data_IF_940393537657
#
_entry.id   IF_940393537657
#
_cell.length_a   1.000
_cell.length_b   1.000
_cell.length_c   1.000
_cell.angle_alpha   90.00
_cell.angle_beta   90.00
_cell.angle_gamma   90.00
#
_symmetry.space_group_name_H-M   'P 1'
#
loop_
_entity.id
_entity.type
_entity.pdbx_description
1 polymer ?
#
# COMPACT_ATOMS: atom_id res chain seq x y z
N UNK A 1 -46.49 -15.52 24.29
CA UNK A 1 -45.32 -14.70 24.41
C UNK A 1 -44.15 -15.76 24.09
N UNK A 2 -43.72 -16.13 23.04
CA UNK A 2 -42.63 -17.17 22.42
C UNK A 2 -41.14 -16.44 22.48
N UNK A 3 -40.54 -17.57 23.09
CA UNK A 3 -38.92 -16.95 23.92
C UNK A 3 -38.33 -16.76 22.00
N UNK A 4 -37.58 -16.17 21.50
CA UNK A 4 -36.56 -16.01 20.90
C UNK A 4 -35.20 -17.21 20.72
N UNK A 5 -35.26 -18.27 20.29
CA UNK A 5 -34.27 -19.28 20.04
C UNK A 5 -32.76 -19.06 20.34
N UNK A 6 -32.22 -20.37 21.20
CA UNK A 6 -30.82 -19.86 21.39
C UNK A 6 -30.24 -19.96 19.80
N UNK A 7 -30.33 -20.36 18.88
CA UNK A 7 -29.90 -21.01 17.59
C UNK A 7 -29.55 -19.26 16.70
N UNK A 8 -30.35 -17.99 17.45
CA UNK A 8 -29.89 -17.10 16.57
C UNK A 8 -28.81 -16.46 16.97
N UNK A 9 -28.62 -16.54 18.13
CA UNK A 9 -27.43 -16.12 19.33
C UNK A 9 -26.26 -16.30 19.41
N UNK A 10 -25.82 -17.59 18.84
CA UNK A 10 -24.37 -18.18 18.53
C UNK A 10 -24.22 -17.38 17.04
N UNK A 11 -25.10 -17.91 15.78
CA UNK A 11 -24.92 -17.15 15.16
C UNK A 11 -24.45 -15.94 14.75
N UNK A 12 -24.90 -15.02 15.56
CA UNK A 12 -24.89 -13.53 15.64
C UNK A 12 -23.63 -13.58 16.09
N UNK A 13 -23.09 -14.35 17.13
CA UNK A 13 -21.78 -13.93 18.03
C UNK A 13 -20.63 -14.85 17.13
N UNK A 14 -20.99 -15.75 16.06
CA UNK A 14 -20.01 -15.88 15.25
C UNK A 14 -20.04 -15.24 14.12
N UNK A 15 -20.68 -14.35 13.45
CA UNK A 15 -20.69 -13.27 12.24
C UNK A 15 -20.65 -13.79 11.34
N UNK A 16 -21.95 -14.82 10.82
CA UNK A 16 -21.99 -16.10 10.12
C UNK A 16 -22.97 -15.71 9.54
N UNK A 17 -23.58 -14.52 8.80
CA UNK A 17 -24.60 -13.79 8.16
C UNK A 17 -23.97 -14.50 7.15
N UNK A 18 -25.03 -14.64 6.41
CA UNK A 18 -25.09 -15.08 4.73
C UNK A 18 -24.10 -14.65 3.85
N UNK A 19 -22.92 -14.93 3.75
CA UNK A 19 -22.13 -14.90 2.47
C UNK A 19 -22.22 -16.37 2.13
N UNK A 20 -22.14 -16.65 0.96
CA UNK A 20 -22.00 -17.62 -0.24
C UNK A 20 -20.55 -18.59 0.36
N UNK A 21 -20.87 -19.67 1.19
CA UNK A 21 -19.24 -20.33 1.62
C UNK A 21 -18.56 -20.70 0.28
N UNK A 22 -17.00 -19.97 0.86
CA UNK A 22 -16.14 -20.28 -0.22
C UNK A 22 -15.84 -21.52 -0.37
N UNK A 23 -15.88 -22.12 -1.74
CA UNK A 23 -15.27 -23.69 -1.76
C UNK A 23 -14.47 -24.50 -0.47
N UNK A 24 -14.83 -24.99 0.72
CA UNK A 24 -14.57 -25.79 1.51
C UNK A 24 -13.00 -27.33 0.52
N UNK A 25 -12.52 -26.86 1.31
CA UNK A 25 -11.52 -27.96 0.70
C UNK A 25 -11.99 -29.27 0.51
N UNK A 26 -12.50 -30.05 -0.59
CA UNK A 26 -12.89 -31.17 -0.22
C UNK A 26 -12.02 -32.13 0.10
N UNK A 27 -11.94 -32.49 1.12
CA UNK A 27 -11.17 -33.85 1.28
C UNK A 27 -12.51 -35.11 0.69
N UNK A 28 -11.24 -35.33 -0.28
CA UNK A 28 -12.10 -36.39 -0.84
C UNK A 28 -11.22 -37.77 0.35
N UNK A 29 -12.14 -38.02 1.15
CA UNK A 29 -12.03 -39.68 1.38
C UNK A 29 -13.74 -39.97 1.59
N UNK A 30 -14.00 -40.77 0.43
CA UNK A 30 -14.93 -41.51 0.69
C UNK A 30 -14.89 -42.54 1.65
N UNK A 31 -15.43 -42.50 2.44
CA UNK A 31 -15.78 -43.07 3.70
C UNK A 31 -16.39 -44.74 3.59
N UNK A 32 -14.98 -45.38 3.01
CA UNK A 32 -15.63 -46.58 2.74
C UNK A 32 -16.41 -47.28 3.90
N UNK A 33 -17.50 -47.42 4.39
CA UNK A 33 -18.56 -48.20 5.42
C UNK A 33 -17.78 -49.53 4.82
N UNK A 34 -16.90 -50.35 5.80
CA UNK A 34 -16.97 -51.94 5.33
C UNK A 34 -18.66 -52.43 5.52
N UNK A 35 -19.11 -53.07 4.68
CA UNK A 35 -19.89 -53.94 4.40
C UNK A 35 -20.81 -55.20 5.76
N UNK A 36 -21.18 -54.08 6.60
CA UNK A 36 -21.75 -54.86 8.12
C UNK A 36 -22.32 -55.91 7.82
N UNK A 37 -21.59 -57.20 7.56
CA UNK A 37 -22.97 -58.41 7.68
C UNK A 37 -23.54 -58.72 9.02
N UNK A 38 -25.19 -58.65 8.68
CA UNK A 38 -25.78 -58.79 9.76
C UNK A 38 -25.31 -59.63 10.61
N UNK A 39 -25.33 -59.37 12.36
CA UNK A 39 -24.86 -59.98 13.29
C UNK A 39 -25.30 -61.13 13.36
N UNK A 40 -26.96 -60.97 13.12
CA UNK A 40 -27.90 -62.33 13.27
C UNK A 40 -26.89 -63.41 12.47
N UNK A 41 -26.59 -63.64 11.21
CA UNK A 41 -26.17 -64.39 9.93
C UNK A 41 -24.63 -64.67 10.83
N UNK A 42 -23.97 -63.73 11.41
CA UNK A 42 -22.91 -64.35 11.82
C UNK A 42 -22.59 -65.38 13.64
N UNK A 43 -23.72 -64.99 14.04
CA UNK A 43 -24.57 -66.18 15.07
C UNK A 43 -24.88 -67.24 14.61
N UNK A 44 -25.31 -67.46 13.44
CA UNK A 44 -25.79 -68.74 12.75
C UNK A 44 -24.40 -69.39 12.39
N UNK A 45 -23.70 -69.02 11.79
CA UNK A 45 -23.16 -69.40 11.04
C UNK A 45 -21.46 -69.52 11.62
N UNK A 46 -20.87 -68.96 12.58
CA UNK A 46 -20.03 -69.03 12.88
C UNK A 46 -19.42 -70.07 14.52
N UNK A 47 -18.16 -70.29 14.72
CA UNK A 47 -17.97 -70.86 15.60
C UNK A 47 -17.89 -69.83 17.37
N UNK A 48 -17.83 -69.94 18.34
CA UNK A 48 -17.78 -69.28 19.40
C UNK A 48 -16.16 -68.58 19.48
N UNK A 49 -14.85 -68.97 19.04
CA UNK A 49 -13.93 -68.54 18.94
C UNK A 49 -13.56 -67.68 18.08
N UNK A 50 -14.14 -67.21 16.81
CA UNK A 50 -14.37 -66.67 15.63
C UNK A 50 -14.84 -65.57 16.22
N UNK A 51 -16.33 -66.12 17.58
CA UNK A 51 -17.14 -64.41 17.31
C UNK A 51 -16.51 -63.92 18.40
N UNK A 52 -15.69 -64.82 19.00
CA UNK A 52 -14.81 -63.86 20.74
C UNK A 52 -13.32 -62.92 19.64
N UNK A 53 -12.79 -63.41 18.61
CA UNK A 53 -11.64 -62.85 18.13
C UNK A 53 -12.38 -61.74 17.27
N UNK A 54 -13.66 -61.90 16.75
CA UNK A 54 -14.26 -60.77 15.95
C UNK A 54 -14.56 -59.78 17.03
N UNK A 55 -14.95 -59.79 18.25
CA UNK A 55 -15.52 -58.90 18.98
C UNK A 55 -14.11 -58.09 19.69
N UNK A 56 -13.07 -58.94 20.26
CA UNK A 56 -11.80 -58.14 20.46
C UNK A 56 -11.26 -57.19 19.27
N UNK A 57 -11.59 -57.68 17.93
CA UNK A 57 -10.83 -57.02 16.69
C UNK A 57 -11.45 -55.45 16.94
N UNK A 58 -13.16 -56.10 16.67
CA UNK A 58 -14.34 -54.95 17.00
C UNK A 58 -13.77 -53.89 18.35
N UNK A 59 -13.43 -54.33 19.06
CA UNK A 59 -13.50 -53.55 20.73
C UNK A 59 -11.84 -52.63 20.66
N UNK A 60 -10.80 -53.49 19.96
CA UNK A 60 -9.63 -52.41 19.56
C UNK A 60 -9.84 -51.70 18.61
N UNK A 61 -10.49 -52.18 17.44
CA UNK A 61 -10.57 -50.85 16.39
C UNK A 61 -11.83 -49.92 17.07
N UNK A 62 -12.52 -50.22 17.94
CA UNK A 62 -13.67 -49.02 18.25
C UNK A 62 -12.30 -47.73 19.41
N UNK A 63 -11.72 -48.55 20.09
CA UNK A 63 -10.63 -47.70 20.99
C UNK A 63 -9.87 -46.79 19.91
N UNK A 64 -9.29 -47.64 18.67
CA UNK A 64 -8.44 -46.81 17.44
C UNK A 64 -9.27 -45.92 17.34
N UNK A 65 -10.14 -45.55 16.82
CA UNK A 65 -11.27 -44.82 16.06
C UNK A 65 -11.78 -43.67 17.22
N UNK A 66 -11.69 -44.18 18.56
CA UNK A 66 -12.34 -43.16 20.05
C UNK A 66 -10.63 -42.36 19.99
N UNK A 67 -9.53 -42.79 19.96
CA UNK A 67 -8.36 -42.03 20.31
C UNK A 67 -7.94 -41.16 18.70
N UNK A 68 -8.32 -41.71 16.90
CA UNK A 68 -8.34 -40.83 16.36
C UNK A 68 -8.96 -39.56 16.53
N UNK A 69 -10.46 -40.03 16.76
CA UNK A 69 -11.39 -39.17 16.82
C UNK A 69 -11.10 -37.48 18.40
N UNK A 70 -10.83 -38.45 19.37
CA UNK A 70 -10.17 -37.51 20.36
C UNK A 70 -8.85 -36.86 19.86
N UNK A 71 -7.81 -37.21 18.96
CA UNK A 71 -7.10 -36.86 18.55
C UNK A 71 -7.40 -35.31 17.45
N UNK A 72 -8.41 -35.69 16.94
CA UNK A 72 -8.50 -34.92 15.82
C UNK A 72 -9.33 -33.36 16.65
N UNK A 73 -10.28 -34.09 17.49
CA UNK A 73 -11.15 -32.69 17.85
C UNK A 73 -10.22 -31.73 18.92
N UNK A 74 -9.16 -32.55 19.60
CA UNK A 74 -7.92 -31.84 20.10
C UNK A 74 -7.26 -30.71 19.23
N UNK A 75 -6.77 -30.99 18.27
CA UNK A 75 -6.11 -30.51 17.42
C UNK A 75 -6.66 -29.60 16.62
N UNK A 76 -8.25 -29.46 16.10
CA UNK A 76 -8.92 -28.81 15.40
C UNK A 76 -9.59 -27.84 16.39
N UNK A 77 -9.11 -28.25 18.01
CA UNK A 77 -10.13 -27.00 18.55
C UNK A 77 -8.56 -25.85 18.75
N UNK A 78 -7.61 -26.87 18.88
CA UNK A 78 -6.65 -26.09 19.32
C UNK A 78 -6.31 -25.08 18.26
N UNK A 79 -6.32 -25.66 16.91
CA UNK A 79 -6.28 -24.77 15.97
C UNK A 79 -7.05 -24.04 15.81
N UNK A 80 -8.46 -24.01 15.37
CA UNK A 80 -9.62 -23.31 15.49
C UNK A 80 -9.16 -21.92 16.70
N UNK A 81 -9.07 -22.16 17.94
CA UNK A 81 -8.80 -20.91 18.87
C UNK A 81 -7.27 -20.77 18.82
N UNK A 82 -6.18 -20.91 18.05
CA UNK A 82 -5.12 -19.90 17.68
C UNK A 82 -5.57 -18.98 16.35
N UNK A 83 -6.00 -19.86 15.49
CA UNK A 83 -7.02 -18.93 14.87
C UNK A 83 -7.90 -17.56 14.83
N UNK A 84 -8.71 -17.74 15.72
CA UNK A 84 -9.17 -17.03 16.56
C UNK A 84 -8.80 -16.06 17.43
N UNK A 85 -7.70 -16.15 17.93
CA UNK A 85 -6.80 -15.21 18.57
C UNK A 85 -5.69 -14.50 17.49
N UNK A 86 -5.53 -15.12 16.65
CA UNK A 86 -4.80 -14.52 15.34
C UNK A 86 -5.81 -13.37 14.96
N UNK A 87 -7.04 -13.51 14.15
CA UNK A 87 -7.74 -12.73 14.07
C UNK A 87 -8.38 -11.58 15.13
N UNK A 88 -8.45 -11.93 16.21
CA UNK A 88 -8.63 -10.88 17.50
C UNK A 88 -7.22 -9.90 17.56
N UNK A 89 -6.41 -10.17 17.23
CA UNK A 89 -4.93 -10.00 17.57
C UNK A 89 -4.78 -8.33 16.14
N UNK A 90 -5.35 -9.10 14.75
CA UNK A 90 -5.69 -8.45 13.87
C UNK A 90 -6.66 -7.41 14.04
N UNK A 91 -7.78 -7.98 14.09
CA UNK A 91 -8.97 -6.55 14.52
C UNK A 91 -8.65 -5.69 15.05
N UNK A 92 -7.88 -5.86 16.49
CA UNK A 92 -7.64 -5.01 17.73
C UNK A 92 -6.29 -4.11 17.04
N UNK A 93 -5.28 -4.80 16.22
CA UNK A 93 -3.93 -3.72 15.29
C UNK A 93 -5.23 -3.28 14.36
N UNK A 94 -6.09 -3.42 13.42
CA UNK A 94 -7.32 -2.85 12.51
C UNK A 94 -7.78 -0.90 13.19
N UNK A 95 -8.15 -1.67 14.70
CA UNK A 95 -9.03 -0.70 14.87
C UNK A 95 -7.80 0.06 16.02
N UNK A 96 -6.83 -0.40 15.84
CA UNK A 96 -5.31 0.83 16.40
C UNK A 96 -5.07 1.78 15.37
N UNK A 97 -5.39 1.12 14.19
CA UNK A 97 -5.18 2.08 12.82
C UNK A 97 -5.68 3.01 12.53
N UNK A 98 -7.35 3.01 13.07
CA UNK A 98 -8.10 4.15 12.92
C UNK A 98 -7.91 5.59 12.73
N UNK A 99 -7.02 6.09 14.50
CA UNK A 99 -6.99 6.91 14.64
C UNK A 99 -5.80 8.02 13.51
N UNK A 100 -5.30 6.86 13.04
CA UNK A 100 -3.70 7.23 11.92
C UNK A 100 -4.69 7.05 11.15
N UNK A 101 -5.44 6.89 10.49
CA UNK A 101 -6.10 6.91 9.16
C UNK A 101 -7.06 8.37 9.13
N UNK A 102 -7.52 8.63 10.79
CA UNK A 102 -8.34 9.76 10.31
C UNK A 102 -7.47 11.00 10.74
N UNK A 103 -6.62 10.94 11.47
CA UNK A 103 -5.38 11.94 11.59
C UNK A 103 -4.89 12.37 10.04
N UNK A 104 -4.47 11.01 8.94
CA UNK A 104 -4.06 11.27 7.98
C UNK A 104 -5.35 12.07 6.62
N UNK A 105 -6.31 11.59 6.97
CA UNK A 105 -7.47 12.20 6.41
C UNK A 105 -7.55 13.75 6.47
N UNK A 106 -7.70 14.15 7.54
CA UNK A 106 -7.70 15.67 8.47
C UNK A 106 -6.58 16.44 7.74
N UNK A 107 -5.41 15.91 7.57
CA UNK A 107 -4.27 16.45 7.34
C UNK A 107 -4.06 16.75 5.57
N UNK A 108 -5.17 15.92 4.95
CA UNK A 108 -5.40 15.93 3.46
C UNK A 108 -6.37 17.36 3.35
N UNK A 109 -7.04 17.01 4.26
CA UNK A 109 -8.16 17.95 3.70
C UNK A 109 -7.85 19.80 4.08
N UNK A 110 -6.44 19.43 4.70
CA UNK A 110 -6.05 20.81 5.51
C UNK A 110 -4.85 20.83 4.52
N UNK A 111 -4.40 20.12 3.69
CA UNK A 111 -3.28 20.49 2.50
C UNK A 111 -4.09 21.02 0.97
N UNK A 112 -5.43 20.10 0.81
CA UNK A 112 -6.41 21.01 -0.02
C UNK A 112 -6.64 22.34 0.44
N UNK A 113 -7.42 22.74 1.52
CA UNK A 113 -7.84 23.61 1.84
C UNK A 113 -6.70 25.06 1.88
N UNK A 114 -5.09 24.31 2.44
CA UNK A 114 -4.17 25.32 1.74
C UNK A 114 -3.70 25.69 0.52
N UNK A 115 -3.45 24.73 -0.35
CA UNK A 115 -3.96 24.81 -2.04
C UNK A 115 -4.61 25.54 -2.76
N UNK A 116 -6.21 25.56 -2.44
CA UNK A 116 -6.94 26.47 -2.49
C UNK A 116 -6.82 27.80 -2.41
N UNK A 117 -6.31 28.50 -0.81
CA UNK A 117 -6.11 29.57 -0.77
C UNK A 117 -5.08 30.18 -1.37
N UNK A 118 -3.49 29.28 -1.67
CA UNK A 118 -2.45 29.57 -2.62
C UNK A 118 -3.01 30.33 -3.56
N UNK A 119 -4.49 28.80 -4.42
CA UNK A 119 -4.48 28.93 -5.91
C UNK A 119 -5.62 30.44 -5.83
N UNK A 120 -6.41 30.59 -4.80
CA UNK A 120 -7.14 31.69 -4.95
C UNK A 120 -6.35 33.36 -4.64
N UNK A 121 -5.42 32.70 -3.63
CA UNK A 121 -4.27 33.07 -3.49
C UNK A 121 -3.29 34.32 -5.10
N UNK A 122 -3.36 33.46 -5.57
CA UNK A 122 -2.86 33.68 -6.80
C UNK A 122 -3.82 34.34 -7.53
N UNK A 123 -3.32 35.65 -7.63
CA UNK A 123 -3.98 36.41 -8.27
C UNK A 123 -2.82 36.41 -9.77
N UNK A 124 -3.70 36.18 -10.94
CA UNK A 124 -2.52 36.02 -12.34
C UNK A 124 -1.09 36.30 -12.05
N UNK A 125 -0.22 35.10 -12.31
CA UNK A 125 0.94 35.56 -12.12
C UNK A 125 1.59 34.95 -13.30
N UNK A 126 1.61 36.51 -14.04
CA UNK A 126 1.95 36.89 -15.35
C UNK A 126 2.99 35.86 -15.61
N UNK A 127 2.92 34.67 -16.61
CA UNK A 127 3.66 33.91 -17.10
C UNK A 127 5.24 34.44 -17.39
N UNK A 128 6.25 34.52 -16.22
CA UNK A 128 7.28 35.02 -16.61
C UNK A 128 8.01 33.96 -17.53
N UNK A 129 8.22 34.60 -18.39
CA UNK A 129 9.30 33.54 -19.49
C UNK A 129 10.75 33.62 -18.83
N UNK A 130 11.02 32.81 -18.28
CA UNK A 130 11.94 33.13 -17.38
C UNK A 130 13.31 32.59 -18.47
N UNK A 131 12.82 31.50 -19.22
CA UNK A 131 13.92 31.32 -20.72
C UNK A 131 14.55 32.40 -21.44
N UNK A 132 12.88 33.20 -21.81
CA UNK A 132 13.77 34.42 -22.87
C UNK A 132 13.98 35.22 -21.97
N UNK A 133 13.72 35.88 -20.63
CA UNK A 133 14.87 36.91 -20.22
C UNK A 133 16.06 36.65 -19.44
N UNK A 134 16.17 35.45 -18.96
CA UNK A 134 17.34 35.11 -17.99
C UNK A 134 18.22 34.48 -19.38
N UNK A 135 18.33 33.73 -19.86
CA UNK A 135 19.01 33.01 -21.30
C UNK A 135 19.79 33.88 -22.05
N UNK A 136 18.86 35.52 -22.41
CA UNK A 136 19.91 36.28 -23.28
C UNK A 136 20.53 36.94 -22.53
N UNK A 137 20.40 37.09 -21.47
CA UNK A 137 21.20 38.29 -20.17
C UNK A 137 22.41 36.66 -20.17
N UNK A 138 22.46 35.78 -19.88
CA UNK A 138 23.25 34.69 -19.47
C UNK A 138 24.43 34.62 -20.60
N UNK A 139 24.19 34.72 -21.82
CA UNK A 139 24.40 34.52 -22.85
C UNK A 139 25.47 35.63 -23.46
N UNK A 140 24.91 36.56 -22.84
CA UNK A 140 25.41 37.84 -23.25
C UNK A 140 27.03 38.43 -23.46
N UNK A 141 28.00 37.47 -22.67
CA UNK A 141 29.55 37.48 -22.52
C UNK A 141 29.80 37.13 -24.25
N UNK A 142 29.22 35.54 -24.65
CA UNK A 142 29.45 34.91 -25.45
C UNK A 142 29.07 36.22 -27.24
N UNK A 143 27.68 36.46 -27.14
CA UNK A 143 27.58 37.23 -27.86
C UNK A 143 28.38 38.33 -28.45
N UNK A 144 29.12 39.19 -26.91
CA UNK A 144 29.49 40.00 -27.20
C UNK A 144 31.39 39.71 -27.66
N UNK A 145 31.63 38.29 -27.63
CA UNK A 145 33.06 38.15 -27.65
C UNK A 145 32.43 37.75 -29.66
N UNK A 146 31.78 37.10 -29.86
CA UNK A 146 31.35 36.83 -31.50
C UNK A 146 30.93 38.01 -32.29
N UNK A 147 30.54 39.45 -31.59
CA UNK A 147 30.52 40.59 -32.54
C UNK A 147 31.58 40.78 -32.22
N UNK A 148 32.68 41.36 -31.19
CA UNK A 148 33.94 41.77 -31.22
C UNK A 148 35.19 40.74 -31.85
N UNK A 149 34.60 39.59 -32.79
CA UNK A 149 35.38 38.90 -33.59
C UNK A 149 35.48 39.11 -34.44
N UNK A 150 33.94 39.68 -35.57
CA UNK A 150 33.44 40.20 -36.51
C UNK A 150 33.76 41.36 -36.28
N UNK A 151 34.88 42.58 -35.83
CA UNK A 151 34.95 43.75 -36.10
C UNK A 151 33.71 44.60 -36.02
N UNK A 152 32.94 44.01 -35.03
CA UNK A 152 31.51 44.84 -34.60
C UNK A 152 31.25 45.72 -33.73
N UNK A 153 32.65 46.17 -33.14
CA UNK A 153 32.13 46.69 -31.80
C UNK A 153 31.45 47.60 -31.42
N UNK A 154 30.74 48.50 -32.37
CA UNK A 154 29.77 49.58 -32.50
C UNK A 154 28.52 49.09 -31.81
N UNK A 155 28.60 47.55 -32.74
CA UNK A 155 27.01 46.75 -31.84
C UNK A 155 27.44 45.88 -30.85
N UNK A 156 28.57 45.70 -30.53
CA UNK A 156 28.85 45.20 -29.41
C UNK A 156 28.55 46.30 -28.05
N UNK A 157 28.93 46.57 -28.06
CA UNK A 157 28.46 48.25 -27.01
C UNK A 157 27.28 48.46 -27.18
N UNK A 158 26.48 48.38 -27.93
CA UNK A 158 25.02 49.45 -27.80
C UNK A 158 23.95 47.95 -27.22
N UNK A 159 24.55 46.64 -27.67
CA UNK A 159 23.95 45.07 -26.74
C UNK A 159 24.10 45.22 -25.58
N UNK A 160 25.48 45.81 -24.90
CA UNK A 160 25.82 46.20 -23.62
C UNK A 160 24.77 47.20 -23.02
N UNK A 161 24.61 48.52 -23.17
CA UNK A 161 23.99 49.08 -23.37
C UNK A 161 22.42 48.83 -22.96
N UNK A 162 22.08 48.11 -23.85
CA UNK A 162 20.17 47.34 -24.03
C UNK A 162 20.34 46.75 -22.00
N UNK A 163 21.59 45.66 -22.62
CA UNK A 163 21.15 44.27 -20.91
C UNK A 163 21.74 45.20 -19.74
N UNK A 164 22.63 46.12 -19.72
CA UNK A 164 23.31 46.55 -18.45
C UNK A 164 22.32 47.13 -17.56
N UNK A 165 21.13 47.89 -17.54
CA UNK A 165 20.04 48.39 -16.60
C UNK A 165 19.63 46.51 -16.01
N UNK A 166 19.07 45.59 -16.64
CA UNK A 166 19.19 44.13 -15.95
C UNK A 166 20.09 43.36 -15.05
N UNK A 167 21.59 43.56 -16.12
CA UNK A 167 22.44 43.28 -15.02
C UNK A 167 22.51 43.87 -13.67
N UNK A 168 22.56 45.28 -13.26
CA UNK A 168 22.81 46.34 -12.55
C UNK A 168 21.42 45.92 -11.68
N UNK A 169 20.27 45.61 -11.89
CA UNK A 169 19.69 45.12 -10.55
C UNK A 169 19.24 43.99 -10.45
N UNK A 170 19.83 42.97 -11.22
CA UNK A 170 20.72 41.51 -10.25
C UNK A 170 21.54 42.25 -9.50
N UNK A 171 22.55 42.82 -9.96
CA UNK A 171 23.83 42.76 -8.65
C UNK A 171 23.15 43.34 -7.65
N UNK A 172 22.08 44.40 -7.62
CA UNK A 172 21.63 45.06 -6.87
C UNK A 172 20.56 44.47 -5.59
N UNK A 173 19.68 43.06 -6.46
CA UNK A 173 19.73 42.13 -5.69
C UNK A 173 20.20 41.46 -5.10
N UNK A 174 21.27 41.24 -5.28
CA UNK A 174 22.83 40.48 -4.93
C UNK A 174 22.54 38.65 -5.50
N UNK A 175 22.17 38.69 -6.70
CA UNK A 175 22.24 37.55 -7.68
C UNK A 175 23.37 36.80 -7.66
N UNK A 176 23.31 35.62 -6.98
CA UNK A 176 25.21 35.12 -7.21
C UNK A 176 25.36 34.69 -8.61
N UNK A 177 26.21 35.70 -9.16
CA UNK A 177 27.59 35.78 -10.65
C UNK A 177 26.85 36.57 -10.90
N UNK A 178 25.42 37.68 -10.62
CA UNK A 178 25.59 38.68 -11.43
C UNK A 178 26.99 39.55 -11.56
N UNK A 179 27.69 40.16 -10.39
CA UNK A 179 29.07 40.49 -10.96
C UNK A 179 29.74 40.12 -11.55
N UNK A 180 30.11 39.07 -11.34
CA UNK A 180 31.47 38.03 -12.12
C UNK A 180 30.41 38.06 -13.66
N UNK A 181 29.63 38.19 -13.91
CA UNK A 181 28.71 38.06 -15.51
C UNK A 181 28.93 39.56 -16.41
N UNK A 182 28.69 40.77 -14.99
CA UNK A 182 29.38 42.01 -15.84
C UNK A 182 30.78 42.32 -15.50
N UNK A 183 31.26 41.69 -14.89
CA UNK A 183 32.69 41.55 -15.46
C UNK A 183 33.14 40.88 -16.26
N UNK A 184 32.96 39.78 -16.94
CA UNK A 184 33.18 39.07 -18.01
C UNK A 184 32.84 39.74 -19.34
N UNK A 185 31.61 40.43 -19.02
CA UNK A 185 31.48 41.07 -20.30
C UNK A 185 32.22 42.62 -20.35
N UNK A 186 32.81 43.29 -19.06
CA UNK A 186 33.66 44.71 -19.47
C UNK A 186 34.88 44.31 -20.05
N UNK A 187 35.25 43.02 -19.47
CA UNK A 187 36.55 42.55 -20.26
C UNK A 187 36.64 42.37 -21.38
N UNK A 188 35.51 41.87 -21.98
CA UNK A 188 35.17 41.47 -23.58
C UNK A 188 35.64 42.75 -23.63
N UNK A 189 35.04 43.50 -23.66
CA UNK A 189 34.88 45.32 -24.48
C UNK A 189 35.99 45.90 -23.86
N UNK A 190 36.89 45.09 -22.97
CA UNK A 190 38.30 46.20 -23.06
C UNK A 190 39.50 45.47 -23.61
N UNK A 191 39.48 44.05 -24.49
CA UNK A 191 40.48 43.68 -24.95
C UNK A 191 40.29 44.37 -26.53
N UNK A 192 41.80 44.88 -27.05
CA UNK A 192 41.07 46.09 -28.27
C UNK A 192 41.32 44.93 -29.52
#
# INVERSE_FOLDING_TARGET
MTAPSQAHSLRDYYGIGQEEAPDAPQEKGEVQVPHVVPVEELFASASLDKLLQTTINAIDGIRELQAERQSLVYNHHQELVSASDTVGKMRAGLAALAPQRKALKEQVERLHAQSDALGAGAKEVEEIDWRGDVLTTVQLPITLQEKCKENKRAEAERLWEEHWPRLAAWEAAGVKGASELTQACRDVLQVP
#
